data_IF_160226434831
#
_entry.id   IF_160226434831
#
_cell.length_a   1.000
_cell.length_b   1.000
_cell.length_c   1.000
_cell.angle_alpha   90.00
_cell.angle_beta   90.00
_cell.angle_gamma   90.00
#
_symmetry.space_group_name_H-M   'P 1'
#
loop_
_entity.id
_entity.type
_entity.pdbx_description
1 polymer ?
#
# COMPACT_ATOMS: atom_id res chain seq x y z
N UNK A 1 16.64 -6.11 14.20
CA UNK A 1 16.10 -7.46 14.67
C UNK A 1 14.74 -7.68 13.97
N UNK A 2 14.08 -8.91 12.91
CA UNK A 2 12.48 -9.06 12.82
C UNK A 2 12.42 -9.81 13.83
N UNK A 3 11.06 -9.42 14.02
CA UNK A 3 10.37 -10.06 15.44
C UNK A 3 10.62 -11.49 15.07
N UNK A 4 11.31 -12.47 16.54
CA UNK A 4 11.53 -13.88 16.56
C UNK A 4 10.76 -14.37 16.62
N UNK A 5 9.28 -14.18 16.15
CA UNK A 5 7.86 -14.65 16.57
C UNK A 5 7.71 -15.27 14.91
N UNK A 6 7.55 -16.86 15.13
CA UNK A 6 7.26 -17.60 13.80
C UNK A 6 6.35 -17.62 13.62
N UNK A 7 5.96 -17.74 12.41
CA UNK A 7 4.58 -17.23 11.19
C UNK A 7 4.22 -18.51 10.84
N UNK A 8 2.88 -18.43 10.97
CA UNK A 8 1.59 -18.94 11.43
C UNK A 8 0.86 -18.96 10.37
N UNK A 9 -0.10 -20.11 9.88
CA UNK A 9 -0.78 -19.59 8.69
C UNK A 9 -2.53 -18.73 9.39
N UNK A 10 -2.70 -18.53 8.66
CA UNK A 10 -4.07 -17.28 8.78
C UNK A 10 -5.14 -18.50 8.69
N UNK A 11 -6.03 -18.53 10.06
CA UNK A 11 -6.91 -19.49 10.38
C UNK A 11 -8.29 -19.72 9.45
N UNK A 12 -8.30 -18.59 8.61
CA UNK A 12 -9.62 -18.48 7.83
C UNK A 12 -9.03 -18.97 6.48
N UNK A 13 -7.71 -19.47 5.87
CA UNK A 13 -7.21 -20.20 4.71
C UNK A 13 -7.84 -20.67 4.68
N UNK A 14 -8.22 -21.08 3.39
CA UNK A 14 -8.74 -22.88 3.11
C UNK A 14 -7.81 -23.82 3.04
N UNK A 15 -7.36 -25.14 3.66
CA UNK A 15 -6.51 -26.07 3.29
C UNK A 15 -6.77 -26.84 2.37
N UNK A 16 -5.80 -27.35 1.80
CA UNK A 16 -4.15 -27.21 2.04
C UNK A 16 -4.10 -25.42 0.78
N UNK A 17 -3.24 -24.83 1.76
CA UNK A 17 -3.02 -23.37 1.64
C UNK A 17 -1.81 -23.14 0.47
N UNK A 18 -0.96 -24.09 0.59
CA UNK A 18 -0.18 -24.60 -1.07
C UNK A 18 -0.43 -24.57 -2.02
N UNK A 19 -1.51 -24.82 -2.13
CA UNK A 19 -2.55 -25.38 -4.16
C UNK A 19 -3.60 -24.07 -4.18
N UNK A 20 -3.99 -23.61 -2.71
CA UNK A 20 -5.50 -22.76 -2.62
C UNK A 20 -5.13 -21.00 -2.17
N UNK A 21 -4.01 -20.86 -2.08
CA UNK A 21 -3.60 -19.50 -1.71
C UNK A 21 -2.23 -19.07 -2.64
N UNK A 22 -2.82 -18.34 -2.91
CA UNK A 22 -1.61 -17.07 -3.57
C UNK A 22 -1.94 -15.64 -3.41
N UNK A 23 -0.57 -15.00 -2.94
CA UNK A 23 -0.59 -13.86 -2.11
C UNK A 23 -0.79 -12.53 -3.14
N UNK A 24 0.43 -13.06 -3.95
CA UNK A 24 0.29 -12.02 -5.26
C UNK A 24 -0.62 -11.93 -6.47
N UNK A 25 -1.90 -11.20 -6.52
CA UNK A 25 -2.83 -11.37 -7.16
C UNK A 25 -2.50 -11.30 -9.12
N UNK A 26 -1.30 -10.64 -9.34
CA UNK A 26 -0.70 -9.95 -10.79
C UNK A 26 -0.07 -11.05 -10.92
N UNK A 27 -0.04 -11.81 -11.67
CA UNK A 27 1.15 -12.96 -12.20
C UNK A 27 2.25 -12.02 -13.00
N UNK A 28 3.40 -11.98 -12.77
CA UNK A 28 4.33 -11.17 -13.66
C UNK A 28 5.08 -12.74 -14.38
N UNK A 29 4.74 -13.49 -14.57
CA UNK A 29 5.27 -14.90 -15.18
C UNK A 29 4.61 -16.29 -15.35
N UNK A 30 4.73 -16.78 -15.79
CA UNK A 30 4.08 -17.97 -16.36
C UNK A 30 5.40 -19.32 -16.54
N UNK A 31 5.15 -20.37 -16.28
CA UNK A 31 6.13 -21.45 -16.35
C UNK A 31 6.43 -21.61 -18.06
N UNK A 32 5.71 -21.27 -18.85
CA UNK A 32 5.94 -21.39 -20.31
C UNK A 32 7.25 -19.91 -20.77
N UNK A 33 7.09 -18.93 -19.85
CA UNK A 33 8.12 -18.00 -20.21
C UNK A 33 9.63 -18.40 -20.18
N UNK A 34 10.37 -17.77 -20.89
CA UNK A 34 12.23 -17.92 -20.64
C UNK A 34 12.56 -17.66 -19.75
N UNK A 35 13.04 -18.24 -18.57
CA UNK A 35 13.48 -18.13 -17.84
C UNK A 35 14.76 -16.97 -17.44
N UNK A 36 15.13 -16.97 -18.35
CA UNK A 36 16.61 -16.30 -18.68
C UNK A 36 16.04 -14.41 -18.90
N UNK A 37 15.12 -14.28 -19.02
CA UNK A 37 15.03 -12.91 -19.75
C UNK A 37 13.38 -12.69 -19.21
N UNK A 38 13.23 -10.98 -18.67
CA UNK A 38 12.25 -10.75 -18.12
C UNK A 38 11.09 -10.06 -18.79
N UNK A 39 10.01 -10.50 -18.27
CA UNK A 39 8.77 -10.42 -19.39
C UNK A 39 8.18 -9.14 -19.09
N UNK A 40 7.53 -8.90 -20.02
CA UNK A 40 6.80 -7.90 -20.53
C UNK A 40 6.40 -7.22 -18.76
N UNK A 41 5.72 -7.92 -17.73
CA UNK A 41 4.90 -7.52 -16.75
C UNK A 41 6.08 -7.44 -15.70
N UNK A 42 7.45 -8.29 -15.72
CA UNK A 42 8.13 -7.84 -14.77
C UNK A 42 8.86 -6.77 -15.16
N UNK A 43 9.11 -6.30 -16.54
CA UNK A 43 9.98 -5.03 -16.53
C UNK A 43 8.97 -3.68 -15.83
N UNK A 44 7.20 -4.09 -16.22
CA UNK A 44 6.82 -2.94 -15.98
C UNK A 44 6.59 -2.57 -14.64
N UNK A 45 6.17 -3.94 -13.70
CA UNK A 45 6.63 -3.73 -12.36
C UNK A 45 7.55 -3.28 -11.65
N UNK A 46 8.94 -3.84 -12.55
CA UNK A 46 10.04 -2.94 -12.03
C UNK A 46 10.39 -1.81 -12.27
N UNK A 47 9.90 -1.32 -13.22
CA UNK A 47 9.69 0.49 -13.23
C UNK A 47 8.88 1.14 -12.32
N UNK A 48 7.76 0.64 -12.15
CA UNK A 48 7.38 0.92 -11.21
C UNK A 48 7.59 1.44 -9.76
N UNK A 49 8.26 0.58 -9.57
CA UNK A 49 8.84 0.66 -7.96
C UNK A 49 10.44 1.56 -8.27
N UNK A 50 11.31 1.32 -9.28
CA UNK A 50 12.41 2.06 -9.92
C UNK A 50 11.81 3.58 -9.85
N UNK A 51 10.37 3.70 -10.27
CA UNK A 51 10.26 5.59 -10.58
C UNK A 51 9.84 5.79 -9.09
N UNK A 52 9.49 4.70 -8.04
CA UNK A 52 9.23 4.90 -6.62
C UNK A 52 10.41 6.08 -5.64
N UNK A 53 12.12 5.10 -6.29
CA UNK A 53 13.05 5.86 -5.85
C UNK A 53 13.10 7.25 -5.22
N UNK A 54 13.05 8.55 -6.29
CA UNK A 54 12.81 9.71 -5.66
C UNK A 54 11.88 10.31 -4.41
N UNK A 55 10.85 9.83 -4.48
CA UNK A 55 10.03 9.84 -3.69
C UNK A 55 10.62 9.11 -1.76
N UNK A 56 11.04 7.71 -2.20
CA UNK A 56 11.78 7.49 -0.88
C UNK A 56 12.98 7.87 -0.59
N UNK A 57 13.67 8.45 -1.66
CA UNK A 57 14.75 9.04 -0.99
C UNK A 57 14.66 10.68 -0.55
N UNK A 58 13.97 11.05 -1.35
CA UNK A 58 13.03 12.44 -0.59
C UNK A 58 12.72 12.62 0.91
N UNK A 59 12.13 11.83 1.47
CA UNK A 59 11.88 10.95 2.45
C UNK A 59 12.69 10.70 3.46
N UNK A 60 13.60 10.04 2.74
CA UNK A 60 14.77 9.63 3.58
C UNK A 60 16.01 10.53 4.29
N UNK A 61 16.35 11.51 2.94
CA UNK A 61 17.23 12.76 3.32
C UNK A 61 16.21 13.57 4.36
N UNK A 62 15.13 13.17 4.60
CA UNK A 62 14.10 14.74 5.64
C UNK A 62 14.16 13.89 6.83
N UNK A 63 14.73 12.65 7.32
CA UNK A 63 14.59 12.32 8.44
C UNK A 63 15.74 12.24 9.21
N UNK A 64 14.75 13.05 10.19
CA UNK A 64 16.11 13.75 11.16
C UNK A 64 16.67 13.01 12.26
N UNK A 65 16.28 11.57 12.34
CA UNK A 65 16.06 10.51 13.49
C UNK A 65 17.84 9.79 12.85
N UNK A 66 18.19 9.76 11.81
CA UNK A 66 19.40 9.38 11.27
C UNK A 66 20.77 10.13 11.23
N UNK A 67 21.78 10.21 11.57
CA UNK A 67 22.37 11.05 11.15
C UNK A 67 23.45 10.41 9.68
N UNK A 68 23.08 11.73 8.82
CA UNK A 68 24.29 12.10 7.35
C UNK A 68 22.96 11.11 6.86
N UNK A 69 21.64 11.83 7.19
CA UNK A 69 20.32 11.01 5.95
C UNK A 69 20.80 11.38 4.64
N UNK A 70 21.32 12.12 4.25
CA UNK A 70 21.08 12.77 2.70
C UNK A 70 21.93 11.79 2.39
N UNK A 71 23.61 11.17 2.50
CA UNK A 71 24.29 10.85 2.38
C UNK A 71 23.83 9.35 2.08
N UNK A 72 22.91 8.68 3.45
CA UNK A 72 22.29 7.50 3.53
C UNK A 72 21.27 7.18 2.68
N UNK A 73 20.52 7.73 2.26
CA UNK A 73 19.33 8.09 1.30
C UNK A 73 19.79 8.05 -0.29
N UNK A 74 21.01 8.60 -0.33
CA UNK A 74 21.82 8.46 -2.16
C UNK A 74 21.94 6.92 -1.90
N UNK A 75 23.32 6.51 -1.18
CA UNK A 75 23.37 5.08 -1.46
C UNK A 75 22.01 4.06 -1.00
N UNK A 76 20.91 3.99 -0.22
CA UNK A 76 19.64 3.65 -0.78
C UNK A 76 19.37 3.67 -2.03
N UNK A 77 19.48 5.06 -2.79
CA UNK A 77 18.62 4.95 -3.73
C UNK A 77 19.54 3.90 -5.12
N UNK A 78 20.54 4.15 -4.88
CA UNK A 78 21.52 3.90 -5.92
C UNK A 78 21.75 2.44 -5.96
N UNK A 79 21.49 1.72 -4.56
CA UNK A 79 21.67 0.03 -4.01
C UNK A 79 20.52 -0.43 -4.93
N UNK A 80 19.31 0.58 -4.21
CA UNK A 80 17.76 -0.23 -5.01
C UNK A 80 17.99 -0.11 -6.34
N UNK A 81 18.23 0.90 -6.99
CA UNK A 81 18.48 1.22 -8.15
C UNK A 81 19.03 0.24 -9.00
N UNK A 82 20.20 -0.13 -8.94
CA UNK A 82 21.40 -1.21 -8.87
C UNK A 82 20.51 -3.16 -9.11
N UNK A 83 19.79 -3.37 -7.76
CA UNK A 83 19.19 -4.48 -7.76
C UNK A 83 17.74 -4.50 -8.31
N UNK A 84 17.48 -3.26 -9.23
CA UNK A 84 15.75 -3.21 -9.85
C UNK A 84 16.71 -3.38 -11.59
N UNK A 85 17.81 -2.94 -11.89
CA UNK A 85 18.52 -3.02 -13.08
C UNK A 85 18.54 -4.46 -12.74
N UNK A 86 19.35 -5.02 -11.90
CA UNK A 86 20.09 -6.45 -12.15
C UNK A 86 18.62 -7.63 -12.16
N UNK A 87 17.64 -7.57 -11.73
CA UNK A 87 16.45 -8.28 -11.88
C UNK A 87 15.88 -8.24 -12.81
N UNK A 88 16.27 -7.13 -14.13
CA UNK A 88 15.79 -6.76 -15.71
C UNK A 88 16.98 -7.84 -16.59
N UNK A 89 17.87 -7.55 -16.63
CA UNK A 89 18.72 -8.66 -16.89
C UNK A 89 18.64 -9.93 -16.47
N UNK A 90 18.60 -10.55 -15.53
CA UNK A 90 18.65 -11.75 -14.82
C UNK A 90 17.27 -12.14 -13.58
N UNK A 91 15.82 -12.12 -14.31
CA UNK A 91 15.19 -12.82 -13.09
C UNK A 91 15.36 -13.61 -12.20
N UNK A 92 16.57 -14.26 -11.99
CA UNK A 92 16.75 -14.93 -11.01
C UNK A 92 17.71 -14.29 -10.01
N UNK A 93 18.01 -13.40 -10.34
CA UNK A 93 19.03 -12.82 -9.16
C UNK A 93 18.24 -11.85 -8.52
N UNK A 94 19.08 -11.53 -6.69
CA UNK A 94 18.10 -11.19 -5.43
C UNK A 94 17.11 -12.13 -5.48
N UNK A 95 16.98 -13.02 -5.47
CA UNK A 95 16.11 -13.95 -4.86
C UNK A 95 14.69 -14.37 -6.15
N UNK A 96 14.59 -13.80 -7.31
CA UNK A 96 13.62 -13.60 -7.99
C UNK A 96 13.63 -15.02 -8.27
N UNK A 97 12.49 -15.31 -9.47
CA UNK A 97 11.85 -14.39 -10.39
C UNK A 97 11.02 -13.15 -9.50
N UNK A 98 11.20 -11.89 -9.86
CA UNK A 98 10.05 -11.38 -9.13
C UNK A 98 8.75 -11.16 -8.83
N UNK A 99 8.59 -10.82 -7.90
CA UNK A 99 6.75 -10.30 -7.32
C UNK A 99 6.83 -9.55 -6.64
N UNK A 100 5.91 -8.75 -6.19
CA UNK A 100 5.29 -7.01 -5.72
C UNK A 100 5.85 -7.49 -4.10
N UNK A 101 5.78 -9.03 -3.74
CA UNK A 101 6.39 -9.31 -2.22
C UNK A 101 7.78 -8.91 -2.14
N UNK A 102 8.64 -9.65 -3.09
CA UNK A 102 10.14 -9.52 -3.29
C UNK A 102 10.33 -7.94 -3.58
N UNK A 103 9.90 -7.44 -4.87
CA UNK A 103 10.07 -5.78 -4.84
C UNK A 103 9.78 -5.06 -3.21
N UNK A 104 8.57 -5.25 -3.11
CA UNK A 104 8.78 -3.98 -1.54
C UNK A 104 9.92 -4.84 -0.69
N UNK A 105 10.28 -5.96 -0.24
CA UNK A 105 11.28 -6.83 0.74
C UNK A 105 12.66 -6.45 0.24
N UNK A 106 12.81 -5.76 -0.90
CA UNK A 106 13.99 -5.81 -1.28
C UNK A 106 14.37 -3.77 -0.88
N UNK A 107 13.48 -3.44 -1.02
CA UNK A 107 13.63 -2.20 -0.66
C UNK A 107 13.55 -1.78 0.27
N UNK A 108 12.93 -2.19 1.54
CA UNK A 108 12.74 -1.90 2.85
C UNK A 108 14.14 -2.61 3.38
N UNK A 109 14.60 -3.87 3.19
CA UNK A 109 15.92 -4.21 3.26
C UNK A 109 17.03 -2.83 3.00
N UNK A 110 17.29 -2.54 1.78
CA UNK A 110 18.01 -1.30 1.45
C UNK A 110 18.03 -0.64 2.58
N UNK A 111 16.89 0.27 2.48
CA UNK A 111 16.49 0.65 3.64
C UNK A 111 16.86 0.69 4.82
N UNK A 112 16.79 -0.11 5.51
CA UNK A 112 17.19 -0.71 7.18
C UNK A 112 18.56 -0.82 6.98
N UNK A 113 19.58 -1.51 6.17
CA UNK A 113 20.46 -2.06 5.86
C UNK A 113 21.54 -0.28 5.73
N UNK A 114 20.96 0.44 4.87
CA UNK A 114 21.91 2.14 5.29
C UNK A 114 20.99 2.69 6.24
N UNK A 115 20.51 1.98 7.40
CA UNK A 115 20.36 2.99 8.60
C UNK A 115 18.60 3.06 8.95
N UNK A 116 18.19 3.32 8.23
CA UNK A 116 16.76 3.80 7.96
C UNK A 116 15.77 2.76 8.83
N UNK A 117 15.15 3.13 9.81
CA UNK A 117 13.98 2.45 10.47
C UNK A 117 12.62 2.28 9.91
N UNK A 118 12.07 4.14 10.17
CA UNK A 118 10.77 4.08 9.64
C UNK A 118 10.68 5.55 8.70
N UNK A 119 11.06 6.06 7.54
CA UNK A 119 11.29 7.11 6.88
C UNK A 119 9.84 8.03 6.94
N UNK A 120 8.73 7.27 7.29
CA UNK A 120 7.38 7.49 7.04
C UNK A 120 6.93 8.13 8.35
N UNK A 121 7.90 7.90 10.01
CA UNK A 121 7.51 7.80 11.34
C UNK A 121 6.96 9.49 11.30
N UNK A 122 7.40 10.29 10.55
CA UNK A 122 7.03 12.14 11.18
C UNK A 122 5.51 12.25 10.48
N UNK A 123 5.74 11.92 9.20
CA UNK A 123 4.11 12.35 8.55
C UNK A 123 3.27 11.35 9.00
N UNK A 124 3.11 10.44 9.63
CA UNK A 124 2.35 9.34 9.95
C UNK A 124 1.68 10.24 11.08
N UNK A 125 2.95 10.90 11.96
CA UNK A 125 2.25 11.63 13.39
C UNK A 125 2.13 12.69 12.87
N UNK A 126 1.94 13.56 11.90
CA UNK A 126 1.35 14.18 11.69
C UNK A 126 0.02 14.31 10.87
N UNK A 127 0.03 12.90 10.01
CA UNK A 127 -1.63 12.77 9.65
C UNK A 127 -2.41 12.32 10.80
N UNK A 128 -1.57 11.09 11.52
CA UNK A 128 -2.63 10.53 12.59
C UNK A 128 -3.15 11.76 13.29
N UNK A 129 -2.37 13.02 13.53
CA UNK A 129 -2.83 13.75 14.46
C UNK A 129 -4.58 14.80 14.27
N UNK A 130 -4.16 14.69 12.60
CA UNK A 130 -5.14 15.59 11.99
C UNK A 130 -6.48 14.80 11.78
N UNK A 131 -5.86 13.25 11.44
CA UNK A 131 -7.18 12.45 11.59
C UNK A 131 -7.80 12.32 13.13
N UNK A 132 -7.14 12.24 13.53
CA UNK A 132 -7.65 12.98 15.81
C UNK A 132 -8.85 13.51 15.94
N UNK A 133 -8.52 15.23 15.22
CA UNK A 133 -8.79 16.16 15.37
C UNK A 133 -10.86 15.87 14.41
N UNK A 134 -10.31 15.33 13.77
CA UNK A 134 -11.12 15.19 12.92
C UNK A 134 -12.63 14.02 13.01
N UNK A 135 -11.92 13.29 14.17
CA UNK A 135 -12.57 11.95 14.18
C UNK A 135 -13.83 12.18 14.80
N UNK A 136 -14.22 13.12 15.44
CA UNK A 136 -15.83 13.18 16.73
C UNK A 136 -16.53 13.66 15.48
N UNK A 137 -16.10 14.80 14.76
CA UNK A 137 -16.75 15.13 13.93
C UNK A 137 -17.59 14.26 12.49
N UNK A 138 -16.79 13.59 11.90
CA UNK A 138 -17.12 12.21 11.29
C UNK A 138 -17.91 11.50 11.46
N UNK A 139 -17.63 11.11 12.73
CA UNK A 139 -18.87 10.11 13.33
C UNK A 139 -20.02 10.79 13.78
N UNK A 140 -20.06 12.04 14.21
CA UNK A 140 -21.59 12.85 14.56
C UNK A 140 -21.97 12.88 13.12
N UNK A 141 -21.31 13.42 11.84
CA UNK A 141 -22.38 13.68 10.50
C UNK A 141 -22.37 11.73 10.09
N UNK A 142 -21.92 10.69 10.10
CA UNK A 142 -22.46 9.96 9.93
C UNK A 142 -23.61 9.19 10.84
N UNK A 143 -23.31 9.42 12.04
CA UNK A 143 -24.80 8.89 13.21
C UNK A 143 -25.86 9.79 13.06
N UNK A 144 -26.22 11.00 12.39
CA UNK A 144 -26.72 11.56 11.87
C UNK A 144 -27.54 11.00 10.43
N UNK A 145 -26.93 9.90 9.91
CA UNK A 145 -27.89 9.64 8.86
C UNK A 145 -28.81 8.41 9.67
N UNK A 146 -30.19 8.94 9.76
CA UNK A 146 -30.83 7.64 9.93
C UNK A 146 -31.03 6.02 8.98
N UNK A 147 -30.81 6.55 7.72
CA UNK A 147 -31.19 5.17 6.79
C UNK A 147 -30.05 4.29 7.36
N UNK A 148 -29.74 3.17 7.59
CA UNK A 148 -28.58 2.43 7.90
C UNK A 148 -28.17 1.84 6.79
N UNK A 149 -28.71 1.79 5.61
CA UNK A 149 -28.24 1.45 4.09
C UNK A 149 -27.15 2.54 3.72
N UNK A 150 -27.96 3.98 3.82
CA UNK A 150 -27.03 5.30 3.32
C UNK A 150 -26.12 5.32 4.15
N UNK A 151 -25.84 4.91 5.58
CA UNK A 151 -24.77 5.01 6.36
C UNK A 151 -24.02 4.46 6.39
N UNK A 152 -24.12 3.06 5.65
CA UNK A 152 -23.14 1.68 5.59
C UNK A 152 -22.52 2.72 4.34
N UNK A 153 -22.94 2.94 2.95
CA UNK A 153 -22.73 3.38 2.28
C UNK A 153 -21.99 4.97 2.14
N UNK A 154 -21.70 5.76 3.14
CA UNK A 154 -21.43 6.62 3.45
C UNK A 154 -20.13 6.46 4.42
N UNK A 155 -20.29 5.46 5.17
CA UNK A 155 -18.72 4.76 5.70
C UNK A 155 -18.13 4.07 4.94
N UNK A 156 -18.66 3.58 3.90
CA UNK A 156 -17.46 2.47 2.87
C UNK A 156 -17.15 3.76 2.03
N UNK A 157 -17.78 4.99 1.33
CA UNK A 157 -17.39 6.09 0.59
C UNK A 157 -15.91 6.59 1.53
N UNK A 158 -16.77 6.81 2.98
CA UNK A 158 -15.03 7.33 3.87
C UNK A 158 -14.23 6.30 3.95
N UNK A 159 -14.03 5.26 3.77
CA UNK A 159 -12.93 4.34 4.11
C UNK A 159 -12.35 4.26 2.47
N UNK A 160 -12.75 4.36 1.50
CA UNK A 160 -12.05 4.51 0.42
C UNK A 160 -11.27 6.13 0.22
N UNK A 161 -12.31 6.99 0.75
CA UNK A 161 -11.64 8.24 1.04
C UNK A 161 -10.38 8.57 1.69
N UNK A 162 -10.11 7.73 2.75
CA UNK A 162 -9.54 7.40 4.01
C UNK A 162 -7.96 6.78 3.02
N UNK A 163 -8.37 6.44 2.67
CA UNK A 163 -6.72 5.07 1.93
C UNK A 163 -6.68 6.26 0.42
N UNK A 164 -7.10 7.17 -0.02
CA UNK A 164 -6.99 8.26 -0.88
C UNK A 164 -6.02 9.67 -0.37
N UNK A 165 -6.72 9.43 0.93
CA UNK A 165 -5.73 10.76 1.89
C UNK A 165 -4.70 10.55 2.53
N UNK A 166 -4.71 9.06 2.63
CA UNK A 166 -3.33 8.89 3.24
C UNK A 166 -2.29 8.87 2.37
N UNK A 167 -2.42 9.37 1.49
CA UNK A 167 -1.41 9.43 -0.04
C UNK A 167 -0.25 8.36 -0.20
N UNK A 168 -0.88 6.82 0.24
CA UNK A 168 0.06 6.20 -0.40
C UNK A 168 0.63 5.46 -1.54
N UNK A 169 0.03 6.18 -2.47
CA UNK A 169 0.26 6.28 -4.25
C UNK A 169 0.93 7.82 -4.49
N UNK A 170 2.56 7.23 -5.27
CA UNK A 170 3.14 8.18 -5.17
C UNK A 170 2.30 9.54 -6.48
N UNK A 171 1.37 8.74 -7.30
CA UNK A 171 0.52 9.43 -8.04
C UNK A 171 -0.52 10.54 -7.50
N UNK A 172 -1.07 9.93 -6.38
CA UNK A 172 -1.66 10.85 -5.30
C UNK A 172 -1.30 11.86 -4.97
N UNK A 173 0.23 11.51 -4.12
CA UNK A 173 0.95 12.41 -3.32
C UNK A 173 1.62 14.03 -4.40
N UNK A 174 1.19 13.40 -5.71
CA UNK A 174 1.91 14.75 -6.22
C UNK A 174 0.25 15.46 -6.67
N UNK A 175 -0.67 15.15 -7.17
CA UNK A 175 -1.92 15.92 -6.82
C UNK A 175 -2.69 16.56 -5.45
N UNK A 176 -2.07 15.76 -4.59
CA UNK A 176 -2.83 16.09 -3.72
C UNK A 176 -1.64 17.38 -2.95
N UNK A 177 -0.54 17.45 -3.47
CA UNK A 177 0.39 18.56 -2.92
C UNK A 177 -0.01 19.83 -3.37
N UNK A 178 -0.81 19.88 -4.21
CA UNK A 178 -1.12 21.41 -4.98
C UNK A 178 -2.49 21.32 -4.23
N UNK A 179 -3.30 21.03 -4.16
CA UNK A 179 -4.83 21.04 -3.85
C UNK A 179 -4.91 22.15 -2.21
N UNK A 180 -4.77 21.33 -1.20
CA UNK A 180 -4.28 21.35 0.20
C UNK A 180 -6.25 20.82 0.62
N UNK A 181 -6.88 19.55 -0.14
CA UNK A 181 -8.26 19.31 0.17
C UNK A 181 -8.28 18.10 1.49
N UNK A 182 -9.21 18.32 1.68
CA UNK A 182 -9.46 17.79 3.15
C UNK A 182 -10.09 16.57 3.06
N UNK A 183 -10.37 15.78 3.85
CA UNK A 183 -10.93 14.18 4.07
C UNK A 183 -12.68 14.44 3.74
N UNK A 184 -13.25 15.54 4.27
CA UNK A 184 -14.74 15.53 3.82
C UNK A 184 -15.27 15.86 2.39
N UNK A 185 -13.80 16.60 1.61
CA UNK A 185 -13.71 16.67 0.21
C UNK A 185 -13.59 15.73 -0.76
N UNK A 186 -12.78 14.82 -0.11
CA UNK A 186 -12.46 13.70 -0.83
C UNK A 186 -13.45 12.33 -0.77
N UNK A 187 -14.24 12.63 0.21
CA UNK A 187 -15.80 11.55 0.34
C UNK A 187 -16.43 12.19 -0.44
N UNK A 188 -16.52 13.64 -0.69
CA UNK A 188 -17.33 14.23 -1.99
C UNK A 188 -16.94 13.82 -3.58
N UNK A 189 -15.49 13.24 -4.13
CA UNK A 189 -15.16 13.47 -5.12
C UNK A 189 -14.55 11.74 -5.38
N UNK A 190 -15.18 10.48 -4.45
CA UNK A 190 -15.20 9.06 -4.67
C UNK A 190 -16.01 9.40 -6.51
N UNK A 191 -15.31 8.42 -7.02
CA UNK A 191 -15.74 7.98 -8.36
C UNK A 191 -17.19 7.61 -8.37
N UNK A 192 -18.75 7.81 -9.45
CA UNK A 192 -19.44 7.41 -9.00
C UNK A 192 -19.91 6.04 -9.49
N UNK A 193 -20.78 5.43 -8.54
CA UNK A 193 -21.13 3.82 -8.77
C UNK A 193 -21.59 3.72 -10.46
N UNK A 194 -21.24 2.23 -10.91
CA UNK A 194 -21.15 1.15 -10.45
C UNK A 194 -19.48 1.44 -10.23
N UNK A 195 -18.87 0.90 -8.87
CA UNK A 195 -17.78 0.54 -9.11
C UNK A 195 -16.99 -0.63 -10.08
N UNK A 196 -15.67 -0.58 -10.21
CA UNK A 196 -14.78 -1.66 -10.99
C UNK A 196 -15.23 -3.01 -10.43
N UNK A 197 -15.32 -3.17 -8.94
CA UNK A 197 -15.73 -4.44 -8.62
C UNK A 197 -16.80 -3.42 -7.18
N UNK A 198 -18.22 -3.98 -7.64
CA UNK A 198 -18.95 -3.65 -6.75
C UNK A 198 -20.06 -4.32 -6.12
N UNK A 199 -19.50 -4.70 -4.67
CA UNK A 199 -20.48 -5.45 -3.98
C UNK A 199 -21.67 -5.01 -2.73
N UNK A 200 -21.57 -3.56 -2.95
CA UNK A 200 -21.84 -3.18 -2.15
C UNK A 200 -23.15 -3.13 -1.35
N UNK A 201 -24.10 -3.55 -2.55
CA UNK A 201 -25.78 -3.82 -2.16
C UNK A 201 -25.88 -4.82 -1.82
N UNK A 202 -24.93 -6.37 -2.08
CA UNK A 202 -24.86 -7.10 -1.83
C UNK A 202 -24.61 -7.25 -0.16
N UNK A 203 -23.05 -6.70 0.00
CA UNK A 203 -22.43 -5.98 1.76
C UNK A 203 -24.26 -5.68 2.44
N UNK A 204 -24.66 -4.58 2.15
CA UNK A 204 -25.66 -3.98 2.88
C UNK A 204 -26.90 -4.77 3.33
N UNK A 205 -26.89 -5.72 2.48
CA UNK A 205 -28.55 -6.45 2.26
C UNK A 205 -28.20 -7.59 3.30
N UNK A 206 -26.63 -7.88 3.61
CA UNK A 206 -26.01 -9.27 4.61
C UNK A 206 -25.75 -8.46 5.55
N UNK A 207 -25.32 -7.28 6.29
CA UNK A 207 -25.30 -6.35 7.16
C UNK A 207 -26.24 -5.93 7.68
N UNK A 208 -27.46 -6.08 7.02
CA UNK A 208 -29.19 -5.93 7.84
C UNK A 208 -29.40 -6.49 8.57
N UNK A 209 -29.11 -8.56 7.74
CA UNK A 209 -29.24 -8.96 8.77
C UNK A 209 -28.63 -9.64 10.00
N UNK A 210 -28.01 -8.97 10.83
CA UNK A 210 -26.71 -8.89 11.65
C UNK A 210 -26.58 -10.18 11.88
N UNK A 211 -25.59 -10.92 10.85
CA UNK A 211 -25.41 -12.10 10.80
C UNK A 211 -23.99 -12.11 11.27
N UNK A 212 -23.41 -11.00 11.44
CA UNK A 212 -21.89 -11.10 11.70
C UNK A 212 -21.43 -10.98 13.18
N UNK A 213 -21.06 -11.85 14.22
CA UNK A 213 -20.68 -11.83 15.28
C UNK A 213 -18.80 -11.55 15.45
N UNK A 214 -18.47 -11.97 14.66
CA UNK A 214 -16.93 -11.88 14.94
C UNK A 214 -16.54 -11.19 13.35
N UNK A 215 -15.64 -9.76 13.13
CA UNK A 215 -15.61 -9.14 12.39
C UNK A 215 -13.60 -9.58 12.40
#
# INVERSE_FOLDING_TARGET
MESACEFVEFPQLPTPTETNYRACTIPYRFPSDNPKKATPTEIAWINLFHNSIPSFRKRAESDDSVEDAPSRAEKFAQRYAEILEDLKKDPESHGGPPDCILLCRLREQVLREVGFRDIFKKVKDEENAKAISLFEHVIRLNDAIEDEAKRIENLVKGIFAGNIFDLGSAQLAEVFSKDGMSFLASCQNIVPRPWVIDDLDAFIMRWGKKGWERL
#
